data_IF_780180976915
#
_entry.id   IF_780180976915
#
_cell.length_a   1.000
_cell.length_b   1.000
_cell.length_c   1.000
_cell.angle_alpha   90.00
_cell.angle_beta   90.00
_cell.angle_gamma   90.00
#
_symmetry.space_group_name_H-M   'P 1'
#
loop_
_entity.id
_entity.type
_entity.pdbx_description
1 polymer ?
#
# COMPACT_ATOMS: atom_id res chain seq x y z
N UNK A 1 49.34 -36.18 -13.09
CA UNK A 1 48.07 -35.47 -13.97
C UNK A 1 46.62 -35.95 -14.14
N UNK A 2 46.45 -37.01 -13.04
CA UNK A 2 44.52 -37.39 -12.80
C UNK A 2 44.53 -36.72 -11.82
N UNK A 3 45.22 -35.61 -10.91
CA UNK A 3 44.32 -35.05 -9.77
C UNK A 3 43.91 -33.40 -10.27
N UNK A 4 44.44 -32.92 -11.13
CA UNK A 4 43.97 -31.82 -11.94
C UNK A 4 42.74 -31.70 -12.57
N UNK A 5 42.25 -33.16 -13.39
CA UNK A 5 41.27 -33.09 -13.55
C UNK A 5 40.46 -33.13 -12.68
N UNK A 6 40.00 -33.76 -11.91
CA UNK A 6 38.94 -33.92 -10.74
C UNK A 6 38.91 -32.39 -9.74
N UNK A 7 39.42 -31.44 -9.55
CA UNK A 7 39.12 -30.00 -9.57
C UNK A 7 38.30 -29.23 -10.15
N UNK A 8 39.16 -29.89 -11.77
CA UNK A 8 37.98 -28.88 -13.16
C UNK A 8 36.63 -29.37 -13.20
N UNK A 9 36.13 -30.62 -12.98
CA UNK A 9 34.83 -31.07 -12.78
C UNK A 9 34.33 -30.88 -11.21
N UNK A 10 34.77 -30.43 -10.61
CA UNK A 10 34.46 -29.99 -8.80
C UNK A 10 33.35 -28.23 -9.14
N UNK A 11 34.36 -27.79 -9.99
CA UNK A 11 33.85 -26.19 -9.74
C UNK A 11 32.98 -25.99 -11.31
N UNK A 12 33.02 -26.64 -12.12
CA UNK A 12 32.11 -26.99 -12.87
C UNK A 12 30.20 -27.14 -12.61
N UNK A 13 30.51 -28.31 -12.05
CA UNK A 13 29.16 -28.63 -11.13
C UNK A 13 28.58 -27.25 -9.98
N UNK A 14 29.43 -26.62 -9.51
CA UNK A 14 29.36 -25.76 -8.30
C UNK A 14 28.53 -24.70 -9.19
N UNK A 15 28.79 -23.91 -10.58
CA UNK A 15 27.62 -23.15 -10.73
C UNK A 15 26.24 -23.52 -11.44
N UNK A 16 25.78 -24.78 -11.41
CA UNK A 16 24.34 -25.29 -12.21
C UNK A 16 23.46 -25.57 -10.74
N UNK A 17 23.79 -25.14 -9.60
CA UNK A 17 23.31 -25.03 -8.37
C UNK A 17 22.59 -23.70 -7.82
N UNK A 18 22.82 -22.76 -8.93
CA UNK A 18 22.68 -21.49 -8.73
C UNK A 18 20.78 -21.05 -8.89
N UNK A 19 19.88 -21.51 -8.40
CA UNK A 19 18.48 -21.38 -8.79
C UNK A 19 18.18 -19.83 -8.78
N UNK A 20 17.43 -19.55 -10.31
CA UNK A 20 16.85 -18.19 -10.36
C UNK A 20 16.54 -17.28 -9.63
N UNK A 21 16.52 -17.13 -9.07
CA UNK A 21 16.24 -15.54 -7.98
C UNK A 21 14.87 -14.84 -8.49
N UNK A 22 13.77 -15.31 -8.93
CA UNK A 22 12.78 -14.49 -9.02
C UNK A 22 13.02 -13.37 -8.43
N UNK A 23 13.16 -11.96 -9.25
CA UNK A 23 12.88 -10.51 -8.47
C UNK A 23 11.57 -10.70 -8.38
N UNK A 24 11.60 -10.45 -6.67
CA UNK A 24 9.97 -10.12 -6.44
C UNK A 24 9.56 -8.58 -6.75
N UNK A 25 8.46 -8.25 -7.21
CA UNK A 25 8.16 -6.98 -7.14
C UNK A 25 7.45 -6.09 -5.94
N UNK A 26 8.13 -4.87 -5.52
CA UNK A 26 7.25 -4.40 -4.23
C UNK A 26 6.82 -3.45 -4.72
N UNK A 27 5.65 -3.28 -4.05
CA UNK A 27 4.87 -1.57 -4.23
C UNK A 27 4.79 -1.24 -3.17
N UNK A 28 4.88 0.13 -2.72
CA UNK A 28 4.91 0.56 -1.24
C UNK A 28 3.70 1.60 -1.71
N UNK A 29 2.69 1.83 -0.57
CA UNK A 29 1.67 3.16 -0.30
C UNK A 29 1.89 3.53 0.50
N UNK A 30 2.29 5.00 0.59
CA UNK A 30 2.17 5.95 2.00
C UNK A 30 0.94 6.30 1.96
N UNK A 31 0.13 5.96 3.16
CA UNK A 31 -1.23 7.05 3.86
C UNK A 31 -1.13 8.26 4.31
N UNK A 32 -2.44 8.94 4.56
CA UNK A 32 -2.69 9.76 5.78
C UNK A 32 -1.84 11.07 4.54
N UNK A 33 -2.27 11.49 3.52
CA UNK A 33 -1.44 12.64 2.73
C UNK A 33 -2.72 13.48 3.15
N UNK A 34 -2.27 14.79 3.36
CA UNK A 34 -2.92 15.97 3.03
C UNK A 34 -3.32 16.70 4.72
N UNK A 35 -3.11 16.47 5.70
CA UNK A 35 -2.62 17.36 6.77
C UNK A 35 -1.61 17.42 7.30
N UNK A 36 -0.62 17.36 6.92
CA UNK A 36 1.06 17.69 6.84
C UNK A 36 2.17 17.93 5.99
N UNK A 37 1.65 18.90 5.24
CA UNK A 37 2.47 19.33 3.79
C UNK A 37 3.88 19.30 4.21
N UNK A 38 4.65 19.43 4.87
CA UNK A 38 6.24 19.94 5.48
C UNK A 38 6.94 18.26 5.48
N UNK A 39 5.69 16.99 6.17
CA UNK A 39 6.30 15.69 6.04
C UNK A 39 5.63 15.08 5.00
N UNK A 40 4.61 15.52 4.47
CA UNK A 40 4.89 14.79 2.75
C UNK A 40 5.61 14.82 1.69
N UNK A 41 5.96 16.26 1.58
CA UNK A 41 7.19 16.95 1.16
C UNK A 41 8.62 16.34 1.23
N UNK A 42 8.22 15.63 2.69
CA UNK A 42 9.45 14.98 2.31
C UNK A 42 9.43 12.89 1.95
N UNK A 43 8.23 12.78 1.87
CA UNK A 43 7.50 11.34 1.12
C UNK A 43 8.13 11.95 -0.13
N UNK A 44 7.67 12.85 -0.79
CA UNK A 44 7.55 13.26 -1.93
C UNK A 44 8.59 13.63 -2.99
N UNK A 45 9.60 13.96 -2.27
CA UNK A 45 11.21 13.98 -2.36
C UNK A 45 12.09 11.85 -2.43
N UNK A 46 11.05 11.42 -2.38
CA UNK A 46 11.41 9.81 -2.70
C UNK A 46 10.97 9.30 -4.08
N UNK A 47 11.62 8.22 -4.70
CA UNK A 47 11.22 8.07 -5.72
C UNK A 47 9.77 8.09 -6.06
N UNK A 48 9.47 8.17 -7.52
CA UNK A 48 8.51 8.02 -7.71
C UNK A 48 7.45 6.60 -7.65
N UNK A 49 8.75 5.86 -7.78
CA UNK A 49 8.02 4.31 -7.28
C UNK A 49 7.36 4.37 -6.38
N UNK A 50 7.55 4.79 -5.44
CA UNK A 50 6.52 5.10 -4.37
C UNK A 50 4.87 5.86 -4.43
N UNK A 51 3.67 5.21 -3.96
CA UNK A 51 2.53 5.89 -4.38
C UNK A 51 2.09 6.22 -3.11
N UNK A 52 1.17 7.10 -3.22
CA UNK A 52 0.40 8.36 -2.24
C UNK A 52 -0.90 8.08 -2.18
N UNK A 53 -1.42 7.75 -0.70
CA UNK A 53 -2.92 7.72 -0.36
C UNK A 53 -3.38 9.23 -0.01
N UNK A 54 -4.18 10.07 -0.44
CA UNK A 54 -4.61 11.08 0.28
C UNK A 54 -6.06 10.98 0.31
N UNK A 55 -6.10 11.68 1.74
CA UNK A 55 -7.35 12.14 2.94
C UNK A 55 -8.71 12.98 1.66
N UNK A 56 -9.40 12.82 1.55
CA UNK A 56 -9.91 13.66 0.61
C UNK A 56 -10.57 14.99 1.62
N UNK A 57 -11.14 14.83 2.35
CA UNK A 57 -11.38 16.23 3.44
C UNK A 57 -10.43 16.50 4.12
N UNK A 58 -8.73 16.42 3.90
CA UNK A 58 -7.83 17.05 4.70
C UNK A 58 -7.80 18.07 4.21
N UNK A 59 -7.21 19.34 5.00
CA UNK A 59 -7.08 20.85 4.21
C UNK A 59 -6.12 21.10 3.07
N UNK A 60 -5.33 20.06 3.06
CA UNK A 60 -4.04 20.42 1.60
C UNK A 60 -4.39 18.65 0.55
N UNK A 61 -6.04 18.44 1.00
CA UNK A 61 -5.73 17.09 0.05
C UNK A 61 -5.57 17.69 -2.03
N UNK A 62 -5.55 18.47 -1.99
CA UNK A 62 -5.87 18.67 -3.73
C UNK A 62 -4.53 19.52 -3.95
N UNK A 63 -3.91 20.05 -3.25
CA UNK A 63 -2.37 20.33 -3.42
C UNK A 63 -1.50 19.23 -2.97
N UNK A 64 -1.86 18.47 -2.11
CA UNK A 64 -0.59 17.00 -2.23
C UNK A 64 -1.32 16.24 -3.48
N UNK A 65 -2.23 15.82 -3.75
CA UNK A 65 -2.52 15.18 -4.72
C UNK A 65 -2.05 15.10 -6.28
N UNK A 66 -2.11 17.19 -6.27
CA UNK A 66 -1.45 17.67 -7.36
C UNK A 66 -0.43 17.46 -7.63
N UNK A 67 0.08 17.67 -6.74
CA UNK A 67 1.89 17.91 -6.31
C UNK A 67 2.49 16.44 -6.60
N UNK A 68 1.78 15.53 -6.09
CA UNK A 68 2.39 13.96 -6.10
C UNK A 68 2.29 13.32 -7.59
N UNK A 69 1.06 13.86 -8.43
CA UNK A 69 1.15 13.44 -9.58
C UNK A 69 1.91 14.38 -10.59
N UNK A 70 2.50 15.54 -10.27
CA UNK A 70 3.48 16.01 -11.24
C UNK A 70 4.61 15.59 -11.19
N UNK A 71 4.99 15.06 -9.56
CA UNK A 71 6.07 14.66 -9.37
C UNK A 71 6.52 13.13 -9.25
N UNK A 72 5.33 12.39 -10.51
CA UNK A 72 5.12 11.21 -11.22
C UNK A 72 4.99 9.92 -9.78
N UNK A 73 4.63 10.43 -9.29
CA UNK A 73 3.96 9.51 -7.88
C UNK A 73 2.40 9.18 -8.54
N UNK A 74 2.04 8.06 -8.41
CA UNK A 74 0.76 7.33 -8.55
C UNK A 74 -0.19 7.61 -7.08
N UNK A 75 -0.83 8.14 -7.38
CA UNK A 75 -2.09 9.05 -6.38
C UNK A 75 -3.03 8.08 -6.01
N UNK A 76 -3.85 7.88 -5.29
CA UNK A 76 -4.96 6.94 -4.36
C UNK A 76 -5.86 7.96 -3.53
N UNK A 77 -7.20 7.51 -3.58
CA UNK A 77 -8.29 8.40 -2.48
C UNK A 77 -7.83 7.16 -1.22
N UNK A 78 -7.31 8.37 -0.04
CA UNK A 78 -7.69 7.12 1.06
C UNK A 78 -9.03 7.50 2.02
N UNK A 79 -9.89 6.90 1.39
CA UNK A 79 -10.93 7.35 1.98
C UNK A 79 -11.52 6.50 3.44
N UNK A 80 -12.16 7.44 4.15
CA UNK A 80 -12.08 6.93 5.49
C UNK A 80 -13.55 6.24 5.92
N UNK A 81 -13.11 4.87 6.16
CA UNK A 81 -14.07 3.76 6.92
C UNK A 81 -14.34 3.55 7.76
N UNK A 82 -15.58 3.16 8.17
CA UNK A 82 -15.67 2.54 9.94
C UNK A 82 -15.29 1.87 10.47
N UNK A 83 -14.49 1.86 11.28
CA UNK A 83 -13.71 0.83 12.16
C UNK A 83 -14.81 -0.53 12.99
N UNK A 84 -14.49 -1.20 13.55
CA UNK A 84 -14.90 -1.71 15.02
C UNK A 84 -14.95 -1.27 15.64
N UNK A 85 -13.79 -0.47 16.17
CA UNK A 85 -13.26 0.33 17.37
C UNK A 85 -14.51 1.20 17.53
N UNK A 86 -14.87 1.57 18.73
CA UNK A 86 -15.46 3.10 19.15
C UNK A 86 -14.20 4.77 18.91
N UNK A 87 -14.42 4.78 18.06
CA UNK A 87 -13.32 6.21 17.90
C UNK A 87 -13.92 7.31 17.45
N UNK A 88 -13.47 8.55 17.30
CA UNK A 88 -14.28 9.31 16.33
C UNK A 88 -13.99 9.01 14.85
N UNK A 89 -15.23 9.64 13.95
CA UNK A 89 -14.76 9.27 13.33
C UNK A 89 -14.74 10.65 12.13
N UNK A 90 -13.67 10.52 11.03
CA UNK A 90 -13.52 11.71 10.17
C UNK A 90 -15.24 11.50 9.02
N UNK A 91 -15.06 12.93 9.08
CA UNK A 91 -16.47 13.60 8.09
C UNK A 91 -16.55 12.88 6.80
N UNK A 92 -17.37 12.23 6.47
CA UNK A 92 -17.89 11.66 5.43
C UNK A 92 -16.89 9.84 5.16
N UNK A 93 -16.94 9.21 6.84
CA UNK A 93 -17.19 8.12 6.78
C UNK A 93 -17.72 7.19 6.26
N UNK A 94 -17.62 6.18 5.61
CA UNK A 94 -18.18 5.41 5.00
C UNK A 94 -18.34 4.15 6.23
N UNK A 95 -19.80 4.17 6.14
CA UNK A 95 -20.43 2.97 7.12
C UNK A 95 -21.47 1.94 6.42
N UNK A 96 -21.56 0.79 7.00
CA UNK A 96 -22.37 -0.41 6.57
C UNK A 96 -23.73 -0.02 5.86
N UNK A 97 -24.31 0.52 7.10
CA UNK A 97 -25.49 1.12 6.97
C UNK A 97 -26.30 2.05 6.78
N UNK A 98 -25.08 2.63 5.67
CA UNK A 98 -25.30 3.56 4.66
C UNK A 98 -26.42 3.30 3.68
N UNK A 99 -26.94 4.33 2.89
CA UNK A 99 -27.36 4.14 1.65
C UNK A 99 -26.71 3.83 0.61
N UNK A 100 -27.30 3.68 -0.54
CA UNK A 100 -26.33 3.45 -2.13
C UNK A 100 -26.03 4.54 -1.92
N UNK A 101 -27.34 5.35 -2.31
CA UNK A 101 -26.81 6.89 -2.55
C UNK A 101 -25.98 8.44 -1.87
N UNK A 102 -26.17 7.59 -0.65
CA UNK A 102 -24.91 8.27 0.14
C UNK A 102 -23.69 8.13 0.20
N UNK A 103 -23.78 6.77 -0.05
CA UNK A 103 -22.04 5.98 -0.44
C UNK A 103 -21.88 6.53 -1.90
N UNK A 104 -22.53 6.69 -2.74
CA UNK A 104 -22.16 6.93 -4.12
C UNK A 104 -22.16 8.41 -4.10
N UNK A 105 -22.57 9.56 -3.25
CA UNK A 105 -22.70 10.75 -2.62
C UNK A 105 -21.36 10.87 -1.92
N UNK A 106 -20.59 10.22 -1.22
CA UNK A 106 -18.92 10.48 -0.48
C UNK A 106 -17.73 10.20 -1.64
N UNK A 107 -18.32 9.16 -2.30
CA UNK A 107 -17.50 8.72 -3.14
C UNK A 107 -16.88 9.46 -4.40
N UNK A 108 -18.52 10.33 -5.03
CA UNK A 108 -18.26 11.53 -5.59
C UNK A 108 -17.50 12.45 -5.62
N UNK A 109 -17.90 12.85 -4.41
CA UNK A 109 -17.21 13.75 -3.85
C UNK A 109 -16.08 13.33 -3.63
N UNK A 110 -15.36 12.59 -3.09
CA UNK A 110 -14.11 11.76 -2.30
C UNK A 110 -12.97 12.45 -4.11
N UNK A 111 -13.63 11.86 -5.49
CA UNK A 111 -13.12 11.47 -6.39
C UNK A 111 -12.75 12.87 -7.65
N UNK A 112 -13.99 14.05 -6.69
CA UNK A 112 -13.79 15.29 -7.29
C UNK A 112 -12.37 16.60 -6.08
N UNK A 113 -12.19 15.69 -5.05
CA UNK A 113 -11.42 16.36 -4.23
C UNK A 113 -10.20 16.31 -4.25
N UNK A 114 -9.90 14.54 -4.52
CA UNK A 114 -8.31 13.82 -5.07
C UNK A 114 -8.18 14.01 -6.68
N UNK A 115 -7.54 14.77 -7.21
CA UNK A 115 -7.64 14.70 -8.79
C UNK A 115 -6.38 13.83 -9.20
N UNK A 116 -6.47 13.51 -10.18
CA UNK A 116 -5.52 12.46 -10.70
C UNK A 116 -5.23 10.54 -10.15
N UNK A 117 -6.34 10.90 -9.35
CA UNK A 117 -6.39 9.16 -8.38
C UNK A 117 -6.61 8.58 -9.29
N UNK A 118 -5.51 7.10 -9.31
CA UNK A 118 -6.29 5.46 -9.72
C UNK A 118 -6.70 4.85 -9.03
N UNK A 119 -7.10 4.79 -7.78
CA UNK A 119 -7.41 4.31 -7.00
C UNK A 119 -7.89 4.79 -5.68
N UNK A 120 -8.19 3.74 -5.16
CA UNK A 120 -9.38 3.84 -3.72
C UNK A 120 -8.61 2.82 -3.17
N UNK A 121 -8.65 3.12 -1.78
CA UNK A 121 -7.86 2.43 -0.56
C UNK A 121 -8.41 3.26 0.68
N UNK A 122 -8.63 1.92 1.19
CA UNK A 122 -9.29 2.20 2.42
C UNK A 122 -8.58 2.59 4.07
N UNK A 123 -9.28 4.48 4.77
CA UNK A 123 -8.48 4.55 5.41
C UNK A 123 -9.44 3.50 6.86
N UNK A 124 -8.43 3.16 7.66
CA UNK A 124 -9.44 2.18 8.52
C UNK A 124 -10.45 1.02 7.96
N UNK A 125 -11.62 0.99 8.31
CA UNK A 125 -12.92 -0.12 7.85
C UNK A 125 -12.89 -1.17 8.27
N UNK A 126 -12.73 -1.75 9.18
CA UNK A 126 -12.88 -2.45 9.39
C UNK A 126 -13.79 -3.05 9.94
N UNK A 127 -14.72 -2.31 10.12
CA UNK A 127 -16.41 -2.85 10.04
C UNK A 127 -17.03 -2.35 8.74
N UNK A 128 -16.31 -1.37 8.33
CA UNK A 128 -16.77 -1.64 6.37
C UNK A 128 -16.64 -2.76 5.81
N UNK A 129 -15.33 -3.07 5.80
CA UNK A 129 -14.55 -4.15 4.96
C UNK A 129 -15.19 -5.18 5.05
N UNK A 130 -15.80 -6.05 6.35
CA UNK A 130 -16.18 -6.84 6.93
C UNK A 130 -17.34 -7.40 6.32
N UNK A 131 -18.36 -5.97 5.71
CA UNK A 131 -19.79 -5.99 5.58
C UNK A 131 -19.58 -6.38 4.05
N UNK A 132 -20.00 -7.65 3.48
CA UNK A 132 -20.50 -7.68 2.20
C UNK A 132 -21.34 -6.88 1.46
N UNK A 133 -22.77 -6.52 2.13
CA UNK A 133 -23.56 -5.74 1.30
C UNK A 133 -23.23 -4.06 1.48
N UNK A 134 -22.44 -3.68 2.62
CA UNK A 134 -21.89 -2.43 2.55
C UNK A 134 -20.73 -2.56 1.65
N UNK A 135 -19.56 -3.60 1.34
CA UNK A 135 -19.10 -3.13 0.40
C UNK A 135 -19.26 -3.41 -1.19
N UNK A 136 -20.64 -4.19 -1.23
CA UNK A 136 -21.12 -4.14 -2.81
C UNK A 136 -21.66 -2.68 -2.96
N UNK A 137 -22.23 -1.85 -2.53
CA UNK A 137 -22.73 -0.68 -2.38
C UNK A 137 -21.58 0.28 -2.95
N UNK A 138 -20.24 0.03 -2.27
CA UNK A 138 -19.19 0.65 -2.39
C UNK A 138 -18.39 0.15 -4.18
N UNK A 139 -18.41 -0.75 -4.38
CA UNK A 139 -17.77 -1.31 -5.82
C UNK A 139 -18.80 -1.05 -6.86
N UNK A 140 -20.20 -0.99 -6.31
CA UNK A 140 -21.22 -0.44 -7.89
C UNK A 140 -20.74 0.52 -7.56
N UNK A 141 -20.61 1.69 -6.84
CA UNK A 141 -20.24 3.59 -6.86
C UNK A 141 -19.34 3.49 -7.79
N UNK A 142 -18.23 2.62 -6.97
CA UNK A 142 -17.01 2.85 -7.82
C UNK A 142 -16.58 2.22 -9.80
N UNK A 143 -17.89 1.48 -9.95
CA UNK A 143 -17.94 0.96 -11.16
C UNK A 143 -17.81 2.19 -12.43
N UNK A 144 -18.51 3.07 -11.75
CA UNK A 144 -18.62 4.60 -12.53
C UNK A 144 -17.46 5.24 -12.73
N UNK A 145 -16.35 4.86 -11.88
CA UNK A 145 -14.88 5.60 -12.14
C UNK A 145 -13.65 4.21 -12.54
N UNK A 146 -13.30 5.15 -13.40
CA UNK A 146 -11.77 3.99 -13.90
C UNK A 146 -10.88 4.09 -12.53
N UNK A 147 -11.39 3.32 -11.00
CA UNK A 147 -10.34 3.23 -10.18
C UNK A 147 -10.47 2.04 -9.75
N UNK A 148 -9.29 1.51 -9.50
CA UNK A 148 -8.80 -0.21 -8.87
C UNK A 148 -9.27 0.67 -6.96
N UNK A 149 -9.59 -0.50 -6.17
CA UNK A 149 -9.65 -0.58 -4.99
C UNK A 149 -8.48 -1.43 -4.36
N UNK A 150 -8.00 -0.97 -3.49
CA UNK A 150 -7.00 -1.50 -2.64
C UNK A 150 -7.25 -1.35 -1.12
N UNK A 151 -7.11 -2.67 -1.14
CA UNK A 151 -7.82 -3.14 0.68
C UNK A 151 -6.71 -2.98 1.37
N UNK A 152 -6.56 -2.34 2.07
CA UNK A 152 -5.43 -1.98 3.27
C UNK A 152 -5.37 -3.49 4.15
N UNK A 153 -6.20 -4.93 4.05
CA UNK A 153 -6.83 -5.66 4.86
C UNK A 153 -7.09 -5.30 6.11
N UNK A 154 -7.80 -4.56 6.71
CA UNK A 154 -7.86 -4.17 8.34
C UNK A 154 -8.37 -5.23 9.43
N UNK A 155 -8.68 -6.20 8.31
CA UNK A 155 -9.79 -6.93 8.93
C UNK A 155 -9.41 -7.98 8.09
N UNK A 156 -8.92 -9.57 8.68
CA UNK A 156 -8.73 -10.61 8.16
C UNK A 156 -9.81 -11.24 7.43
N UNK A 157 -10.96 -11.01 8.12
CA UNK A 157 -12.61 -11.89 6.97
C UNK A 157 -12.82 -10.11 5.72
N UNK A 158 -11.93 -9.32 5.42
CA UNK A 158 -12.54 -8.18 4.27
C UNK A 158 -13.44 -8.68 3.07
N UNK A 159 -14.42 -8.69 3.08
CA UNK A 159 -15.53 -8.99 2.21
C UNK A 159 -14.96 -8.33 0.62
N UNK A 160 -13.97 -7.41 0.54
CA UNK A 160 -13.80 -6.61 -0.50
C UNK A 160 -13.63 -7.03 -1.92
N UNK A 161 -13.06 -8.33 -2.22
CA UNK A 161 -12.56 -8.96 -3.47
C UNK A 161 -14.27 -9.65 -3.66
N UNK A 162 -14.78 -10.07 -2.85
CA UNK A 162 -15.89 -10.90 -2.96
C UNK A 162 -17.14 -9.62 -3.78
N UNK A 163 -17.05 -8.81 -3.10
CA UNK A 163 -18.03 -7.52 -2.93
C UNK A 163 -17.86 -6.99 -4.81
N UNK A 164 -16.98 -7.24 -5.16
CA UNK A 164 -16.14 -6.59 -6.84
C UNK A 164 -16.73 -7.91 -7.40
N UNK A 165 -16.93 -8.85 -7.11
CA UNK A 165 -18.04 -9.81 -8.21
C UNK A 165 -19.04 -9.12 -8.91
N UNK A 166 -19.09 -9.45 -10.23
CA UNK A 166 -19.80 -8.85 -11.16
C UNK A 166 -20.00 -7.45 -10.98
N UNK A 167 -19.13 -6.78 -10.90
CA UNK A 167 -18.55 -5.42 -11.39
C UNK A 167 -16.99 -5.16 -11.94
N UNK A 168 -16.96 -4.33 -12.73
CA UNK A 168 -15.25 -3.95 -13.49
C UNK A 168 -14.44 -3.13 -12.28
N UNK A 169 -14.50 -3.47 -11.12
CA UNK A 169 -13.87 -3.16 -10.22
C UNK A 169 -12.79 -3.61 -10.01
N UNK A 170 -11.16 -3.70 -10.50
CA UNK A 170 -10.31 -4.40 -9.91
C UNK A 170 -9.96 -4.57 -8.02
N UNK A 171 -9.85 -5.30 -7.86
CA UNK A 171 -8.99 -5.25 -6.10
C UNK A 171 -8.01 -5.51 -6.04
N UNK A 172 -6.77 -5.32 -5.09
CA UNK A 172 -5.57 -5.62 -4.88
C UNK A 172 -5.28 -5.60 -3.50
N UNK A 173 -5.04 -6.66 -2.95
CA UNK A 173 -5.04 -6.63 -1.36
C UNK A 173 -3.50 -6.57 -0.79
N UNK A 174 -3.48 -5.67 0.02
CA UNK A 174 -2.01 -5.49 0.90
C UNK A 174 -1.58 -6.78 1.30
N UNK A 175 -0.74 -6.94 1.16
CA UNK A 175 0.72 -8.05 1.98
C UNK A 175 0.93 -7.66 3.32
N UNK A 176 1.22 -6.31 3.85
CA UNK A 176 1.80 -6.68 5.25
C UNK A 176 1.05 -4.90 5.21
N UNK A 177 0.71 -4.08 6.44
CA UNK A 177 0.50 -2.99 6.50
C UNK A 177 1.00 -2.90 7.87
N UNK A 178 1.97 -1.56 8.20
CA UNK A 178 2.83 -0.88 8.99
C UNK A 178 2.54 0.52 9.18
N UNK A 179 2.59 0.61 10.31
CA UNK A 179 2.57 1.85 10.97
C UNK A 179 4.05 2.56 11.07
N UNK A 180 4.92 3.37 10.51
CA UNK A 180 6.43 3.61 10.77
C UNK A 180 6.10 4.78 11.67
N UNK A 181 6.54 5.06 12.83
CA UNK A 181 7.06 5.61 14.34
C UNK A 181 8.27 5.72 14.17
N UNK A 182 8.67 6.95 13.28
CA UNK A 182 9.96 7.84 13.37
C UNK A 182 10.84 6.74 13.13
N UNK A 183 11.52 6.82 12.10
CA UNK A 183 12.62 6.77 11.47
C UNK A 183 13.61 7.65 12.05
N UNK A 184 14.75 6.88 12.81
CA UNK A 184 15.92 7.72 13.21
C UNK A 184 16.61 7.75 12.44
N UNK A 185 17.46 9.16 11.61
CA UNK A 185 17.96 9.02 10.28
C UNK A 185 19.19 8.03 10.60
N UNK A 186 19.08 7.75 9.42
CA UNK A 186 20.87 6.71 9.67
C UNK A 186 21.35 7.80 9.28
N UNK A 187 22.29 7.82 10.00
CA UNK A 187 23.65 8.91 9.57
C UNK A 187 24.54 7.88 8.75
N UNK A 188 24.39 8.13 7.24
CA UNK A 188 24.77 8.07 6.46
C UNK A 188 27.08 7.91 6.39
N UNK A 189 27.15 7.11 7.50
CA UNK A 189 28.69 7.19 8.20
C UNK A 189 28.84 5.95 8.77
N UNK A 190 28.59 4.71 8.07
CA UNK A 190 29.18 3.75 7.90
C UNK A 190 30.11 2.97 6.74
N UNK A 191 31.09 3.09 6.56
CA UNK A 191 32.24 2.67 6.23
C UNK A 191 32.55 1.04 6.16
N UNK A 192 31.79 0.45 5.13
CA UNK A 192 31.46 -0.92 4.84
C UNK A 192 33.10 -1.79 5.38
N UNK A 193 32.96 -1.85 6.87
CA UNK A 193 34.94 -2.59 6.93
C UNK A 193 34.38 -3.87 6.80
N UNK A 194 35.16 -4.89 5.72
CA UNK A 194 34.74 -6.60 6.27
C UNK A 194 35.20 -7.10 7.10
N UNK A 195 33.99 -7.68 7.74
CA UNK A 195 34.14 -8.29 8.83
C UNK A 195 34.54 -10.03 8.54
N UNK A 196 35.62 -10.55 9.38
CA UNK A 196 36.03 -11.69 9.44
C UNK A 196 35.30 -12.60 10.09
N UNK A 197 34.81 -13.38 9.63
CA UNK A 197 34.38 -14.22 10.16
C UNK A 197 35.44 -15.56 10.76
N UNK A 198 34.84 -15.46 11.92
CA UNK A 198 35.43 -16.88 13.30
C UNK A 198 34.39 -17.40 14.20
N UNK A 199 34.42 -18.40 13.23
CA UNK A 199 33.06 -18.96 14.05
C UNK A 199 32.45 -19.15 15.70
N UNK A 200 31.13 -19.42 15.57
CA UNK A 200 30.70 -19.81 17.09
C UNK A 200 30.05 -21.16 16.89
N UNK A 201 30.83 -22.12 18.23
CA UNK A 201 30.56 -23.70 17.77
C UNK A 201 29.39 -23.81 18.53
N UNK A 202 28.40 -24.44 17.89
CA UNK A 202 27.37 -24.95 18.35
C UNK A 202 27.73 -25.99 19.68
N UNK A 203 27.55 -25.93 20.97
CA UNK A 203 26.98 -26.62 21.82
C UNK A 203 26.14 -27.51 22.11
N UNK A 204 25.90 -28.34 21.89
CA UNK A 204 24.33 -29.37 22.18
C UNK A 204 23.63 -29.19 23.40
#
# INVERSE_FOLDING_TARGET
MLQFRAIALAVAGSLVLAAPAFAGKLSIVIDDFGYRPQTENQVLALPATISVAVLPNAPHAREMATKAHNQGHEVLIHLPMAPLSKQPLEKDTLRPEMSSEEIERIIREAYGKVPYALGLNNHMGSAMTSNLFGMQKVMQALERYNLYFLDSVTIGNTQAMRAAQGTGVKVISAKCFSTIRRMKPISATSSIAPSPWRGATVRR
#
